data_IF_900645367353
#
_entry.id   IF_900645367353
#
_cell.length_a   1.000
_cell.length_b   1.000
_cell.length_c   1.000
_cell.angle_alpha   90.00
_cell.angle_beta   90.00
_cell.angle_gamma   90.00
#
_symmetry.space_group_name_H-M   'P 1'
#
loop_
_entity.id
_entity.type
_entity.pdbx_description
1 polymer ?
#
# COMPACT_ATOMS: atom_id res chain seq x y z
N UNK A 1 -3.62 -1.41 -17.44
CA UNK A 1 -2.94 -0.60 -17.27
C UNK A 1 -2.36 -0.40 -15.37
N UNK A 2 -3.33 0.01 -14.97
CA UNK A 2 -3.74 -0.62 -13.65
C UNK A 2 -5.20 -1.12 -13.14
N UNK A 3 -5.96 -0.66 -14.18
CA UNK A 3 -7.68 -1.56 -13.96
C UNK A 3 -7.78 -2.92 -14.10
N UNK A 4 -6.65 -3.39 -15.10
CA UNK A 4 -6.63 -4.55 -15.11
C UNK A 4 -5.88 -6.30 -14.11
N UNK A 5 -4.56 -5.60 -13.77
CA UNK A 5 -3.63 -5.79 -13.47
C UNK A 5 -3.02 -4.79 -12.71
N UNK A 6 -3.03 -5.06 -10.86
CA UNK A 6 -2.35 -4.16 -9.54
C UNK A 6 -1.17 -4.37 -9.84
N UNK A 7 -0.35 -3.46 -9.53
CA UNK A 7 1.01 -3.46 -9.02
C UNK A 7 1.44 -4.07 -7.65
N UNK A 8 2.50 -4.41 -7.64
CA UNK A 8 3.08 -5.12 -6.50
C UNK A 8 3.32 -3.55 -5.48
N UNK A 9 2.77 -3.43 -4.40
CA UNK A 9 2.95 -3.15 -3.26
C UNK A 9 4.56 -2.29 -3.37
N UNK A 10 4.24 -1.05 -2.96
CA UNK A 10 5.49 0.15 -3.42
C UNK A 10 6.15 -0.12 -4.74
N UNK A 11 5.37 -0.76 -5.68
CA UNK A 11 6.42 -0.53 -7.44
C UNK A 11 7.00 0.39 -7.46
N UNK A 12 7.64 0.53 -7.85
CA UNK A 12 8.14 1.75 -8.35
C UNK A 12 8.59 3.26 -7.54
N UNK A 13 9.00 2.54 -6.58
CA UNK A 13 8.94 3.56 -5.29
C UNK A 13 10.96 3.15 -5.09
N UNK A 14 11.16 4.21 -4.49
CA UNK A 14 12.85 4.34 -4.30
C UNK A 14 12.75 4.46 -2.61
N UNK A 15 13.12 3.44 -1.96
CA UNK A 15 13.49 3.22 -0.45
C UNK A 15 14.57 3.99 0.23
N UNK A 16 14.91 4.77 0.85
CA UNK A 16 16.09 5.14 1.06
C UNK A 16 16.08 4.53 2.75
N UNK A 17 17.37 3.57 3.04
CA UNK A 17 16.89 3.48 5.22
C UNK A 17 18.32 3.99 5.62
N UNK A 18 18.33 4.49 6.98
CA UNK A 18 18.66 5.11 7.15
C UNK A 18 19.03 4.37 8.58
N UNK A 19 20.17 4.54 9.52
CA UNK A 19 20.10 4.15 11.10
C UNK A 19 18.81 4.97 12.12
N UNK A 20 17.93 4.02 12.91
CA UNK A 20 17.35 4.76 13.59
C UNK A 20 17.63 5.75 14.38
N UNK A 21 19.04 5.78 15.16
CA UNK A 21 19.66 6.66 16.08
C UNK A 21 20.69 7.61 15.38
N UNK A 22 20.60 7.96 13.77
CA UNK A 22 21.37 9.07 13.06
C UNK A 22 20.84 9.91 12.42
N UNK A 23 20.35 11.13 13.22
CA UNK A 23 19.48 11.99 12.95
C UNK A 23 19.92 12.98 11.81
N UNK A 24 21.83 12.96 12.12
CA UNK A 24 22.06 13.41 10.53
C UNK A 24 21.66 13.25 8.96
N UNK A 25 21.78 11.97 9.06
CA UNK A 25 21.45 10.68 7.93
C UNK A 25 19.95 11.24 7.88
N UNK A 26 19.39 11.02 8.21
CA UNK A 26 17.72 11.34 8.52
C UNK A 26 17.41 12.48 8.19
N UNK A 27 17.44 13.69 8.43
CA UNK A 27 17.64 15.21 8.28
C UNK A 27 18.20 15.22 6.60
N UNK A 28 19.28 14.34 5.84
CA UNK A 28 19.48 14.40 4.72
C UNK A 28 18.65 13.81 3.64
N UNK A 29 18.23 12.38 4.02
CA UNK A 29 17.13 12.17 3.48
C UNK A 29 15.88 12.50 3.02
N UNK A 30 15.27 13.32 4.14
CA UNK A 30 14.10 13.98 4.00
C UNK A 30 13.94 15.37 3.21
N UNK A 31 14.86 15.58 2.94
CA UNK A 31 15.02 17.05 2.09
C UNK A 31 14.33 16.22 0.20
N UNK A 32 14.92 14.34 0.01
CA UNK A 32 14.67 14.31 -0.66
C UNK A 32 13.37 12.97 -0.79
N UNK A 33 12.47 13.33 0.22
CA UNK A 33 11.49 12.34 0.76
C UNK A 33 10.53 12.92 -0.10
N UNK A 34 9.14 12.59 -0.74
CA UNK A 34 7.99 12.79 -1.51
C UNK A 34 7.06 12.06 -0.32
N UNK A 35 6.42 13.22 0.03
CA UNK A 35 5.23 13.04 1.72
C UNK A 35 4.13 12.37 0.85
N UNK A 36 3.60 12.64 -0.29
CA UNK A 36 2.23 11.61 -0.62
C UNK A 36 2.74 10.02 -1.01
N UNK A 37 4.20 9.80 -1.54
CA UNK A 37 4.59 8.42 -2.11
C UNK A 37 4.68 7.93 -0.44
N UNK A 38 5.30 8.53 -0.02
CA UNK A 38 5.82 8.18 1.62
C UNK A 38 3.99 7.51 2.10
N UNK A 39 3.07 8.35 2.03
CA UNK A 39 1.79 8.09 3.04
C UNK A 39 1.05 7.10 2.19
N UNK A 40 1.10 6.99 0.67
CA UNK A 40 0.70 5.63 -0.22
C UNK A 40 1.54 4.50 -0.10
N UNK A 41 2.79 4.41 -0.08
CA UNK A 41 3.41 3.58 0.38
C UNK A 41 3.22 2.71 1.78
N UNK A 42 3.12 3.45 3.10
CA UNK A 42 2.70 3.10 4.18
C UNK A 42 1.55 2.62 4.35
N UNK A 43 0.57 2.97 3.23
CA UNK A 43 -0.85 2.73 3.53
C UNK A 43 -0.91 1.08 2.99
N UNK A 44 -0.10 0.78 1.45
CA UNK A 44 0.34 -0.79 1.06
C UNK A 44 0.72 -1.36 1.72
N UNK A 45 1.86 -0.92 2.66
CA UNK A 45 2.70 -1.66 3.01
C UNK A 45 1.99 -2.04 4.35
N UNK A 46 1.14 -1.50 5.06
CA UNK A 46 0.14 -1.52 6.27
C UNK A 46 -0.61 -2.70 5.69
N UNK A 47 -1.73 -3.07 4.32
CA UNK A 47 -2.57 -3.81 4.17
C UNK A 47 -1.94 -5.22 4.02
N UNK A 48 -0.57 -5.05 3.29
CA UNK A 48 0.28 -5.93 3.27
C UNK A 48 0.59 -6.74 4.38
N UNK A 49 1.13 -6.31 5.18
CA UNK A 49 1.41 -6.50 6.81
C UNK A 49 0.53 -7.12 7.67
N UNK A 50 -1.04 -6.76 7.18
CA UNK A 50 -2.47 -7.26 7.90
C UNK A 50 -2.74 -8.54 7.20
N UNK A 51 -2.36 -8.64 5.70
CA UNK A 51 -2.72 -9.54 4.76
C UNK A 51 -2.53 -11.18 5.34
N UNK A 52 -1.29 -10.99 5.92
CA UNK A 52 0.01 -11.70 6.50
C UNK A 52 0.14 -12.87 5.26
N UNK A 53 0.27 -11.94 3.99
CA UNK A 53 0.64 -12.26 3.14
C UNK A 53 2.32 -13.00 3.04
N UNK A 54 2.18 -14.58 2.36
CA UNK A 54 4.02 -14.75 2.19
C UNK A 54 4.82 -14.13 1.29
N UNK A 55 6.20 -13.99 0.72
CA UNK A 55 6.58 -13.35 -0.45
C UNK A 55 5.78 -13.91 -1.43
N UNK A 56 5.07 -15.15 -1.69
CA UNK A 56 4.28 -15.77 -2.44
C UNK A 56 3.06 -15.72 -2.84
N UNK A 57 2.43 -15.23 -2.08
CA UNK A 57 0.73 -14.57 -2.12
C UNK A 57 0.87 -13.51 -3.57
N UNK A 58 0.13 -13.73 -4.32
CA UNK A 58 0.05 -12.96 -5.37
C UNK A 58 -0.72 -11.79 -5.40
N UNK A 59 -0.36 -11.11 -5.02
CA UNK A 59 -1.26 -9.61 -4.51
C UNK A 59 -0.91 -8.34 -5.43
N UNK A 60 -1.85 -7.84 -5.57
CA UNK A 60 -1.94 -6.39 -6.14
C UNK A 60 -2.69 -5.56 -5.16
N UNK A 61 -1.62 -4.74 -4.80
CA UNK A 61 -2.17 -3.22 -3.93
C UNK A 61 -1.80 -1.80 -4.92
N UNK A 62 -1.93 -1.32 -4.75
CA UNK A 62 -1.88 0.24 -5.24
C UNK A 62 -2.94 1.33 -4.25
N UNK A 63 -1.83 2.29 -3.86
CA UNK A 63 -2.59 3.35 -3.30
C UNK A 63 -2.25 4.82 -3.90
N UNK A 64 -3.47 5.70 -4.43
CA UNK A 64 -3.05 6.88 -4.57
C UNK A 64 -3.68 7.85 -3.94
N UNK A 65 -3.37 9.26 -3.91
CA UNK A 65 -3.46 10.28 -3.33
C UNK A 65 -4.14 11.45 -4.30
N UNK A 66 -5.11 11.76 -4.46
CA UNK A 66 -5.63 13.36 -5.19
C UNK A 66 -7.00 13.93 -4.40
N UNK A 67 -5.99 15.24 -4.21
CA UNK A 67 -7.29 16.72 -3.40
C UNK A 67 -7.04 16.13 -2.01
N UNK A 68 -6.09 15.45 -1.36
CA UNK A 68 -5.85 15.23 -0.13
C UNK A 68 -6.91 14.26 0.00
N UNK A 69 -7.34 13.47 -0.70
CA UNK A 69 -7.89 11.99 -0.51
C UNK A 69 -7.24 11.02 -1.05
N UNK A 70 -7.27 9.89 -0.14
CA UNK A 70 -6.31 8.44 -0.67
C UNK A 70 -7.31 7.53 -0.56
N UNK A 71 -7.08 7.08 -2.15
CA UNK A 71 -7.77 5.59 -2.70
C UNK A 71 -6.96 4.80 -2.73
N UNK A 72 -7.20 3.29 -2.43
CA UNK A 72 -6.84 2.00 -2.16
C UNK A 72 -7.44 1.10 -3.10
N UNK A 73 -6.74 0.37 -3.15
CA UNK A 73 -7.29 -0.88 -4.62
C UNK A 73 -6.48 -2.10 -4.10
N UNK A 74 -6.92 -3.26 -3.71
CA UNK A 74 -5.89 -4.63 -3.96
C UNK A 74 -6.88 -6.08 -4.87
N UNK A 75 -5.84 -6.96 -4.68
CA UNK A 75 -6.61 -7.59 -5.73
C UNK A 75 -5.56 -9.28 -5.10
N UNK A 76 -6.11 -9.62 -4.58
CA UNK A 76 -6.10 -10.82 -3.56
C UNK A 76 -6.22 -12.29 -4.54
N UNK A 77 -5.38 -12.90 -5.02
CA UNK A 77 -5.96 -14.57 -5.68
C UNK A 77 -5.58 -15.57 -4.49
N UNK A 78 -6.42 -16.17 -4.13
CA UNK A 78 -6.46 -16.98 -3.27
C UNK A 78 -6.50 -18.16 -3.58
N UNK A 79 -6.16 -19.09 -3.33
CA UNK A 79 -5.95 -20.58 -3.55
C UNK A 79 -6.09 -21.07 -5.04
N UNK A 80 -7.05 -21.76 -5.79
CA UNK A 80 -6.54 -22.30 -7.08
C UNK A 80 -7.52 -21.28 -7.95
N UNK A 81 -8.38 -20.63 -7.25
CA UNK A 81 -9.39 -19.63 -7.66
C UNK A 81 -8.89 -19.16 -9.02
N UNK A 82 -9.18 -19.28 -10.34
CA UNK A 82 -8.60 -18.27 -11.46
C UNK A 82 -8.94 -16.69 -11.45
N UNK A 83 -9.90 -16.48 -10.63
CA UNK A 83 -10.70 -14.79 -10.45
C UNK A 83 -9.94 -14.56 -8.90
N UNK A 84 -9.11 -13.38 -8.85
CA UNK A 84 -9.02 -12.61 -7.26
C UNK A 84 -10.08 -12.14 -6.87
N UNK A 85 -10.15 -11.88 -5.73
CA UNK A 85 -10.76 -11.02 -4.60
C UNK A 85 -10.43 -9.86 -5.21
N UNK A 86 -11.66 -8.70 -5.09
CA UNK A 86 -10.90 -7.46 -5.30
C UNK A 86 -11.92 -6.35 -4.61
N UNK A 87 -11.38 -5.29 -3.97
CA UNK A 87 -11.98 -4.29 -2.86
C UNK A 87 -11.25 -2.95 -2.74
N UNK A 88 -12.11 -2.18 -3.17
CA UNK A 88 -11.35 -0.43 -2.73
C UNK A 88 -11.98 0.10 -1.53
N UNK A 89 -10.77 1.41 -0.93
CA UNK A 89 -11.67 1.93 -0.08
C UNK A 89 -11.24 3.48 -0.08
N UNK A 90 -11.43 4.68 0.43
CA UNK A 90 -11.08 5.68 0.07
C UNK A 90 -11.45 6.38 1.67
N UNK A 91 -10.51 7.77 1.60
CA UNK A 91 -10.41 8.23 2.88
C UNK A 91 -9.75 9.61 2.90
N UNK A 92 -9.45 10.15 3.78
CA UNK A 92 -8.35 11.23 3.90
C UNK A 92 -6.91 10.82 3.78
N UNK A 93 -5.93 11.60 3.31
CA UNK A 93 -4.79 10.64 3.21
C UNK A 93 -3.75 10.58 4.33
N UNK A 94 -4.36 10.97 5.32
CA UNK A 94 -3.48 10.63 6.25
C UNK A 94 -4.36 9.47 7.56
N UNK A 95 -5.39 8.72 6.52
CA UNK A 95 -6.29 7.64 7.10
C UNK A 95 -5.37 6.33 6.69
N UNK A 96 -4.62 5.97 5.88
CA UNK A 96 -3.86 4.80 5.49
C UNK A 96 -3.93 3.49 6.25
N UNK A 97 -3.55 3.44 7.76
CA UNK A 97 -3.95 2.61 8.22
C UNK A 97 -5.34 1.93 8.63
N UNK A 98 -5.85 2.89 8.62
CA UNK A 98 -7.62 2.56 8.68
C UNK A 98 -8.28 2.04 7.51
N UNK A 99 -7.55 2.83 5.86
CA UNK A 99 -7.83 2.21 4.81
C UNK A 99 -7.48 0.65 4.86
N UNK A 100 -6.17 0.79 5.25
CA UNK A 100 -5.62 -1.04 5.01
C UNK A 100 -6.68 -1.60 5.50
N UNK A 101 -7.16 -1.38 6.79
CA UNK A 101 -7.96 -2.50 7.61
C UNK A 101 -9.54 -2.47 6.96
N UNK A 102 -9.93 -1.32 6.49
CA UNK A 102 -11.23 -1.82 5.94
C UNK A 102 -10.90 -2.57 4.61
N UNK A 103 -10.09 -2.17 3.60
CA UNK A 103 -9.80 -2.67 2.50
C UNK A 103 -9.77 -4.14 2.42
N UNK A 104 -9.00 -4.42 3.82
CA UNK A 104 -8.84 -6.19 4.33
C UNK A 104 -10.07 -7.07 4.47
N UNK A 105 -10.50 -5.93 5.10
CA UNK A 105 -11.96 -6.36 5.64
C UNK A 105 -13.06 -6.75 4.39
N UNK A 106 -12.94 -6.20 3.43
CA UNK A 106 -13.94 -5.77 1.96
C UNK A 106 -13.38 -7.11 1.42
N UNK A 107 -12.38 -7.59 1.25
CA UNK A 107 -11.42 -8.53 0.50
C UNK A 107 -11.77 -10.00 1.28
N UNK A 108 -11.89 -10.22 2.61
CA UNK A 108 -12.25 -11.23 3.31
C UNK A 108 -13.81 -11.56 3.84
N UNK A 109 -14.82 -10.75 3.29
CA UNK A 109 -16.42 -11.21 3.20
C UNK A 109 -16.73 -11.37 2.08
N UNK A 110 -16.09 -10.90 1.01
CA UNK A 110 -16.22 -11.92 -0.40
C UNK A 110 -15.57 -13.10 -0.81
#
# INVERSE_FOLDING_TARGET
PCEIFLPAGGQGIIALQVRANDQSAKELVDVANDRETLLCLQAEREFLRRLQGDCNCPVGVLAKIDNGKMKMRAQVFLGESAAPRQAEAEGACDEGEKLADELLQRITQE
#
